data_IF_933624231384
#
_entry.id   IF_933624231384
#
_cell.length_a   1.000
_cell.length_b   1.000
_cell.length_c   1.000
_cell.angle_alpha   90.00
_cell.angle_beta   90.00
_cell.angle_gamma   90.00
#
_symmetry.space_group_name_H-M   'P 1'
#
loop_
_entity.id
_entity.type
_entity.pdbx_description
1 polymer ?
#
# COMPACT_ATOMS: atom_id res chain seq x y z
N UNK A 1 26.11 -52.89 -72.95
CA UNK A 1 26.12 -53.26 -71.31
C UNK A 1 26.29 -51.78 -71.29
N UNK A 2 25.16 -50.80 -70.51
CA UNK A 2 24.84 -49.73 -70.13
C UNK A 2 24.89 -49.25 -68.83
N UNK A 3 25.86 -48.61 -68.30
CA UNK A 3 25.92 -48.65 -66.71
C UNK A 3 24.95 -47.08 -66.30
N UNK A 4 23.50 -47.56 -65.69
CA UNK A 4 22.94 -46.92 -65.21
C UNK A 4 23.51 -46.37 -63.84
N UNK A 5 23.51 -44.94 -64.11
CA UNK A 5 24.07 -44.35 -62.58
C UNK A 5 22.84 -43.60 -62.09
N UNK A 6 22.52 -43.80 -60.70
CA UNK A 6 21.57 -43.77 -59.76
C UNK A 6 21.82 -42.55 -58.92
N UNK A 7 21.54 -40.86 -59.62
CA UNK A 7 21.50 -39.93 -58.72
C UNK A 7 20.45 -39.97 -57.15
N UNK A 8 20.97 -40.51 -56.19
CA UNK A 8 20.46 -39.92 -55.07
C UNK A 8 20.28 -38.55 -54.92
N UNK A 9 19.41 -38.09 -54.79
CA UNK A 9 19.10 -36.63 -54.52
C UNK A 9 18.60 -36.65 -53.05
N UNK A 10 19.63 -36.52 -52.14
CA UNK A 10 19.27 -35.84 -50.54
C UNK A 10 18.51 -35.13 -50.71
N UNK A 11 17.29 -34.96 -50.50
CA UNK A 11 16.84 -33.46 -50.32
C UNK A 11 16.59 -33.23 -48.30
N UNK A 12 17.79 -32.11 -48.18
CA UNK A 12 17.95 -32.04 -47.22
C UNK A 12 16.50 -30.96 -46.51
N UNK A 13 15.63 -31.58 -46.02
CA UNK A 13 14.33 -30.57 -45.54
C UNK A 13 15.09 -30.20 -43.87
N UNK A 14 15.68 -28.88 -44.42
CA UNK A 14 16.15 -28.21 -43.56
C UNK A 14 14.47 -27.36 -42.47
N UNK A 15 14.41 -28.59 -41.31
CA UNK A 15 13.09 -27.70 -40.39
C UNK A 15 13.62 -27.09 -39.34
N UNK A 16 13.45 -25.24 -40.25
CA UNK A 16 13.32 -23.89 -39.22
C UNK A 16 12.29 -24.12 -38.65
N UNK A 17 12.52 -24.93 -37.42
CA UNK A 17 11.46 -24.21 -36.54
C UNK A 17 11.65 -23.00 -36.04
N UNK A 18 11.10 -21.99 -36.20
CA UNK A 18 10.32 -20.83 -35.81
C UNK A 18 10.39 -20.76 -34.38
N UNK A 19 11.13 -20.63 -33.66
CA UNK A 19 10.52 -20.31 -32.06
C UNK A 19 9.90 -19.26 -32.30
N UNK A 20 8.31 -18.87 -32.33
CA UNK A 20 7.66 -17.75 -32.29
C UNK A 20 7.76 -17.52 -30.82
N UNK A 21 8.74 -16.72 -30.53
CA UNK A 21 8.89 -16.20 -29.13
C UNK A 21 7.86 -15.64 -28.59
N UNK A 22 7.11 -16.07 -27.90
CA UNK A 22 5.34 -15.89 -27.33
C UNK A 22 6.14 -14.82 -26.20
N UNK A 23 6.49 -13.16 -26.80
CA UNK A 23 6.71 -12.22 -25.86
C UNK A 23 4.83 -11.71 -25.10
N UNK A 24 4.93 -12.49 -23.91
CA UNK A 24 3.98 -11.83 -23.20
C UNK A 24 3.75 -10.64 -23.17
N UNK A 25 2.20 -10.11 -23.53
CA UNK A 25 1.96 -8.72 -23.71
C UNK A 25 2.28 -7.85 -22.57
N UNK A 26 3.31 -6.78 -22.91
CA UNK A 26 3.86 -6.05 -21.76
C UNK A 26 2.12 -5.68 -21.14
N UNK A 27 2.22 -5.92 -19.66
CA UNK A 27 1.74 -5.81 -18.79
C UNK A 27 1.45 -4.03 -18.64
N UNK A 28 0.42 -3.66 -19.20
CA UNK A 28 0.35 -1.72 -18.71
C UNK A 28 0.74 -2.07 -17.62
N UNK A 29 1.33 -0.54 -16.79
CA UNK A 29 1.71 -0.94 -15.93
C UNK A 29 0.29 -0.07 -14.93
N UNK A 30 -0.39 -1.05 -13.98
CA UNK A 30 -1.50 -0.69 -13.79
C UNK A 30 -1.51 1.04 -12.93
N UNK A 31 -2.62 1.14 -13.71
CA UNK A 31 -2.93 2.44 -13.34
C UNK A 31 -3.66 2.77 -12.08
N UNK A 32 -2.52 3.32 -11.21
CA UNK A 32 -2.72 3.38 -10.07
C UNK A 32 -4.40 4.44 -9.63
N UNK A 33 -4.88 3.08 -9.46
CA UNK A 33 -6.61 3.86 -8.81
C UNK A 33 -6.65 4.64 -7.72
N UNK A 34 -6.89 5.73 -8.03
CA UNK A 34 -7.51 6.62 -7.03
C UNK A 34 -7.92 6.23 -5.26
N UNK A 35 -7.24 5.90 -4.37
CA UNK A 35 -7.99 5.51 -2.80
C UNK A 35 -9.12 6.24 -2.94
N UNK A 36 -9.95 5.09 -2.76
CA UNK A 36 -11.59 5.48 -2.45
C UNK A 36 -11.53 5.40 -0.54
N UNK A 37 -11.86 5.76 -0.29
CA UNK A 37 -12.16 6.08 1.22
C UNK A 37 -13.62 5.68 1.65
N UNK A 38 -14.01 4.91 2.82
CA UNK A 38 -15.39 4.80 3.37
C UNK A 38 -15.89 5.98 4.16
N UNK A 39 -16.93 5.96 3.94
CA UNK A 39 -17.84 7.71 4.54
C UNK A 39 -17.65 8.22 5.53
N UNK A 40 -17.81 6.89 6.80
CA UNK A 40 -17.73 7.11 8.04
C UNK A 40 -16.39 6.09 8.82
N UNK A 41 -16.05 6.71 9.36
CA UNK A 41 -14.75 6.19 10.30
C UNK A 41 -16.03 5.27 11.37
N UNK A 42 -15.36 4.02 11.91
CA UNK A 42 -15.75 3.47 12.81
C UNK A 42 -14.57 4.12 14.17
N UNK A 43 -15.32 3.81 15.30
CA UNK A 43 -14.56 4.62 16.16
C UNK A 43 -14.32 4.01 17.73
N UNK A 44 -12.96 3.99 18.44
CA UNK A 44 -12.66 3.38 19.60
C UNK A 44 -12.58 1.49 19.54
N UNK A 45 -12.36 1.22 18.68
CA UNK A 45 -11.88 -0.36 18.04
C UNK A 45 -10.47 -0.57 18.41
N UNK A 46 -10.35 -1.49 18.53
CA UNK A 46 -8.18 -1.85 18.67
C UNK A 46 -7.81 -2.83 17.44
N UNK A 47 -6.79 -2.65 16.96
CA UNK A 47 -6.17 -2.85 15.82
C UNK A 47 -6.74 -4.03 15.20
N UNK A 48 -6.87 -4.89 15.59
CA UNK A 48 -7.71 -6.52 15.13
C UNK A 48 -9.07 -6.26 14.97
N UNK A 49 -9.88 -5.29 15.75
CA UNK A 49 -11.14 -5.41 15.34
C UNK A 49 -11.10 -4.02 14.08
N UNK A 50 -10.44 -3.37 13.90
CA UNK A 50 -10.60 -2.14 13.11
C UNK A 50 -10.08 -3.37 11.95
N UNK A 51 -8.85 -3.84 11.80
CA UNK A 51 -8.94 -5.01 10.65
C UNK A 51 -9.36 -5.79 10.27
N UNK A 52 -10.22 -6.77 11.32
CA UNK A 52 -11.76 -7.34 10.56
C UNK A 52 -12.67 -6.36 10.63
N UNK A 53 -12.89 -4.65 10.45
CA UNK A 53 -13.98 -4.18 10.11
C UNK A 53 -13.72 -3.57 8.74
N UNK A 54 -12.57 -3.46 8.09
CA UNK A 54 -12.27 -3.12 6.86
C UNK A 54 -12.59 -4.20 6.04
N UNK A 55 -12.17 -5.34 6.37
CA UNK A 55 -12.75 -6.37 5.94
C UNK A 55 -13.74 -7.18 5.37
N UNK A 56 -14.37 -6.66 6.41
CA UNK A 56 -15.85 -7.16 6.78
C UNK A 56 -16.98 -6.34 6.20
N UNK A 57 -16.60 -4.61 5.97
CA UNK A 57 -17.37 -3.27 5.68
C UNK A 57 -18.04 -3.63 4.10
N UNK A 58 -19.38 -3.75 3.83
CA UNK A 58 -19.74 -3.40 2.36
C UNK A 58 -20.32 -2.06 2.32
N UNK A 59 -19.77 -1.17 1.52
CA UNK A 59 -20.48 -0.01 1.16
C UNK A 59 -19.89 0.38 -0.27
N UNK A 60 -21.38 0.94 -0.74
CA UNK A 60 -21.32 1.13 -2.19
C UNK A 60 -21.03 -0.20 -2.89
N UNK A 61 -21.24 -1.54 -3.09
CA UNK A 61 -21.68 -2.19 -3.51
C UNK A 61 -20.23 -3.13 -3.29
N UNK A 62 -19.01 -2.80 -3.13
CA UNK A 62 -17.57 -3.46 -2.79
C UNK A 62 -17.63 -3.87 -1.51
N UNK A 63 -16.84 -5.22 -1.87
CA UNK A 63 -16.07 -5.67 -0.51
C UNK A 63 -14.67 -6.00 -0.43
N UNK A 64 -13.69 -5.40 -1.50
CA UNK A 64 -12.26 -5.07 -1.12
C UNK A 64 -11.65 -4.25 -0.20
N UNK A 65 -12.63 -3.99 0.44
CA UNK A 65 -12.14 -2.49 1.93
C UNK A 65 -11.17 -3.22 2.33
N UNK A 66 -10.12 -2.33 3.04
CA UNK A 66 -8.94 -2.49 4.15
C UNK A 66 -8.87 -1.57 4.97
N UNK A 67 -7.61 -2.07 5.94
CA UNK A 67 -6.83 -1.18 6.65
C UNK A 67 -6.36 -0.48 5.72
N UNK A 68 -5.90 1.19 5.91
CA UNK A 68 -5.19 2.08 5.33
C UNK A 68 -3.35 1.86 5.75
N UNK A 69 -2.65 1.54 4.93
CA UNK A 69 -0.96 2.13 5.34
C UNK A 69 -1.13 3.44 5.82
N UNK A 70 0.09 3.82 6.68
CA UNK A 70 0.68 4.97 7.24
C UNK A 70 0.78 6.13 5.58
N UNK A 71 1.44 5.34 4.64
CA UNK A 71 1.64 6.29 3.77
C UNK A 71 -0.19 6.88 3.17
N UNK A 72 -0.84 6.16 2.70
CA UNK A 72 -1.58 6.08 2.87
C UNK A 72 -2.57 7.17 3.43
N UNK A 73 -2.77 7.05 4.30
CA UNK A 73 -2.84 8.44 5.69
C UNK A 73 -2.24 9.82 5.77
N UNK A 74 -1.20 8.96 5.41
CA UNK A 74 -0.54 11.00 5.09
C UNK A 74 -1.05 11.52 3.79
N UNK A 75 -1.08 10.73 2.94
CA UNK A 75 -1.79 11.69 1.33
C UNK A 75 -3.26 12.43 1.79
N UNK A 76 -3.55 12.41 3.15
CA UNK A 76 -4.58 13.33 3.71
C UNK A 76 -4.44 14.14 4.30
N UNK A 77 -2.76 14.53 5.07
CA UNK A 77 -2.45 15.25 5.68
C UNK A 77 -2.65 16.60 4.83
N UNK A 78 -2.98 18.10 5.46
CA UNK A 78 -2.91 19.39 4.58
C UNK A 78 -2.25 20.25 6.14
N UNK A 79 -1.51 21.35 5.72
CA UNK A 79 -0.89 22.08 6.18
C UNK A 79 -0.20 21.58 7.70
N UNK A 80 0.31 20.51 7.13
CA UNK A 80 1.69 19.88 7.71
C UNK A 80 2.64 19.29 7.28
N UNK A 81 3.43 19.72 6.18
CA UNK A 81 4.26 19.48 5.28
C UNK A 81 5.05 18.44 5.81
N UNK A 82 5.65 18.27 7.06
CA UNK A 82 6.55 17.39 7.43
C UNK A 82 6.00 15.95 7.94
N UNK A 83 4.60 16.05 7.80
CA UNK A 83 3.87 14.89 8.23
C UNK A 83 3.04 14.26 6.81
N UNK A 84 3.36 14.99 6.12
CA UNK A 84 2.70 15.02 4.68
C UNK A 84 3.37 14.01 3.81
N UNK A 85 3.12 13.35 2.94
CA UNK A 85 3.61 12.44 2.02
C UNK A 85 5.36 13.09 1.96
N UNK A 86 6.12 12.41 1.55
CA UNK A 86 7.20 12.61 1.35
C UNK A 86 8.00 13.41 2.46
N UNK A 87 7.23 13.79 3.63
CA UNK A 87 7.35 15.09 4.86
C UNK A 87 8.75 14.27 5.88
N UNK A 88 9.55 15.01 6.07
CA UNK A 88 11.22 14.98 7.06
C UNK A 88 10.55 14.10 8.22
N UNK A 89 9.32 13.78 8.34
CA UNK A 89 8.55 12.64 9.38
C UNK A 89 9.15 11.52 8.83
N UNK A 90 9.39 11.04 7.97
CA UNK A 90 10.02 9.93 7.22
C UNK A 90 9.63 8.57 7.25
N UNK A 91 8.43 8.73 8.46
CA UNK A 91 7.53 6.89 8.60
C UNK A 91 6.79 6.65 7.34
N UNK A 92 7.14 5.71 6.55
CA UNK A 92 6.24 4.96 5.98
C UNK A 92 6.85 3.53 5.65
N UNK A 93 5.57 2.85 4.64
CA UNK A 93 5.97 1.31 4.63
C UNK A 93 7.26 0.39 4.10
N UNK A 94 8.04 1.42 3.35
CA UNK A 94 9.33 1.31 2.69
C UNK A 94 10.48 1.24 4.28
N UNK A 95 9.81 2.08 4.83
CA UNK A 95 11.06 2.44 6.32
C UNK A 95 10.24 1.79 7.82
N UNK A 96 9.59 0.82 7.24
CA UNK A 96 8.61 0.56 8.63
C UNK A 96 9.98 -0.16 9.52
N UNK A 97 11.09 -0.73 9.47
CA UNK A 97 12.34 -0.93 9.95
C UNK A 97 13.03 0.09 10.86
N UNK A 98 12.19 1.24 11.14
CA UNK A 98 12.70 2.65 11.49
C UNK A 98 12.46 2.06 13.10
N UNK A 99 13.28 2.11 14.21
CA UNK A 99 13.88 2.00 15.22
C UNK A 99 13.50 3.13 16.12
N UNK A 100 12.72 2.94 17.45
CA UNK A 100 12.92 3.88 18.35
C UNK A 100 14.20 5.05 17.64
N UNK A 101 14.86 4.69 17.54
CA UNK A 101 16.26 5.61 17.83
C UNK A 101 16.21 6.33 16.05
N UNK A 102 15.36 6.11 15.43
CA UNK A 102 14.94 6.36 13.50
C UNK A 102 13.75 7.20 13.97
N UNK A 103 13.46 6.83 14.33
CA UNK A 103 11.73 8.02 15.09
C UNK A 103 12.33 9.21 15.31
N UNK A 104 12.30 10.35 14.67
CA UNK A 104 12.17 11.83 14.91
C UNK A 104 11.13 12.61 15.27
N UNK A 105 10.97 11.91 16.87
CA UNK A 105 9.88 12.53 17.53
C UNK A 105 9.28 14.12 17.28
N UNK A 106 10.49 14.47 16.82
CA UNK A 106 9.92 16.13 16.43
C UNK A 106 9.48 15.99 14.93
N UNK A 107 10.01 15.83 14.14
CA UNK A 107 9.28 16.25 12.92
C UNK A 107 8.08 15.20 12.32
N UNK A 108 7.38 14.48 13.55
CA UNK A 108 6.64 13.43 13.74
C UNK A 108 5.23 14.17 14.27
N UNK A 109 5.58 15.25 15.41
CA UNK A 109 5.11 16.15 16.39
C UNK A 109 3.50 16.41 15.74
N UNK A 110 3.25 16.21 14.53
CA UNK A 110 2.18 17.68 13.70
C UNK A 110 2.69 18.85 13.80
N UNK A 111 1.59 19.62 13.33
CA UNK A 111 1.47 21.29 12.87
C UNK A 111 0.38 21.50 13.89
N UNK A 112 0.63 23.03 14.19
CA UNK A 112 -0.86 23.91 15.09
C UNK A 112 -1.63 23.77 13.99
N UNK A 113 -1.50 24.40 12.51
CA UNK A 113 -2.58 24.26 11.35
C UNK A 113 -3.02 23.06 10.95
N UNK A 114 -2.02 22.24 11.07
CA UNK A 114 -2.45 20.36 10.34
C UNK A 114 -3.52 20.25 10.98
N UNK A 115 -4.20 19.65 9.40
CA UNK A 115 -5.54 19.23 9.71
C UNK A 115 -5.52 17.90 8.59
N UNK A 116 -6.35 17.11 8.88
CA UNK A 116 -7.11 15.80 7.29
C UNK A 116 -7.79 16.06 6.33
N UNK A 117 -7.96 15.53 5.32
CA UNK A 117 -8.54 15.82 4.67
C UNK A 117 -10.21 15.48 4.72
N UNK A 118 -10.55 14.41 5.46
CA UNK A 118 -11.42 13.82 5.69
C UNK A 118 -11.90 14.13 7.52
N UNK A 119 -13.09 14.00 7.85
CA UNK A 119 -13.60 14.82 8.93
C UNK A 119 -13.20 13.65 10.20
N UNK A 120 -13.41 14.37 11.56
CA UNK A 120 -13.00 12.86 12.76
C UNK A 120 -12.08 13.61 13.15
N UNK A 121 -11.54 12.98 14.21
CA UNK A 121 -11.02 13.63 16.03
C UNK A 121 -10.28 12.61 16.14
N UNK A 122 -8.90 13.03 16.76
CA UNK A 122 -8.25 11.97 17.86
C UNK A 122 -7.32 11.29 16.55
N UNK A 123 -7.25 10.16 17.14
CA UNK A 123 -6.24 8.99 16.45
C UNK A 123 -6.84 7.88 15.67
N UNK A 124 -5.89 7.59 14.40
CA UNK A 124 -7.03 6.61 13.69
C UNK A 124 -5.58 5.51 13.72
N UNK A 125 -6.01 4.22 12.83
CA UNK A 125 -5.13 3.27 12.91
C UNK A 125 -5.09 3.24 11.23
N UNK A 126 -3.66 2.52 11.09
CA UNK A 126 -3.18 2.43 9.83
C UNK A 126 -2.63 0.80 9.86
N UNK A 127 -2.58 0.19 8.59
CA UNK A 127 -1.88 -1.27 8.95
C UNK A 127 -0.61 -1.42 8.98
N UNK A 128 0.81 -0.39 8.88
CA UNK A 128 1.43 -0.31 9.13
C UNK A 128 1.94 -1.12 10.61
N UNK A 129 2.75 -1.67 10.39
CA UNK A 129 3.22 -2.61 11.96
C UNK A 129 4.69 -1.97 11.83
N UNK A 130 4.92 -1.55 13.15
CA UNK A 130 6.27 -0.76 13.87
C UNK A 130 7.08 -2.40 13.49
N UNK A 131 8.44 -2.47 13.06
CA UNK A 131 8.92 -4.14 13.02
C UNK A 131 9.36 -4.64 14.37
N UNK A 132 8.91 -5.84 14.46
CA UNK A 132 9.49 -6.76 15.72
C UNK A 132 8.59 -6.01 16.85
N UNK A 133 7.42 -5.75 16.57
CA UNK A 133 6.42 -4.81 17.60
C UNK A 133 5.20 -5.32 18.07
N UNK A 134 4.83 -5.30 19.09
CA UNK A 134 2.82 -4.76 18.95
C UNK A 134 2.43 -3.90 18.65
N UNK A 135 3.41 -2.74 17.86
CA UNK A 135 2.88 -1.56 17.70
C UNK A 135 2.68 -1.16 16.18
N UNK A 136 1.44 -0.11 16.39
CA UNK A 136 1.12 0.28 14.39
C UNK A 136 1.03 0.93 14.60
N UNK A 137 1.63 1.69 13.20
CA UNK A 137 1.35 3.24 13.31
C UNK A 137 -0.30 4.04 13.28
N UNK A 138 0.05 5.23 14.01
CA UNK A 138 -0.98 5.80 14.14
C UNK A 138 -0.77 7.29 13.83
N UNK A 139 -1.90 8.34 13.00
CA UNK A 139 -1.89 9.14 12.75
C UNK A 139 -3.17 10.39 13.40
N UNK A 140 -3.06 11.46 14.14
CA UNK A 140 -4.17 12.56 14.52
C UNK A 140 -4.54 13.35 13.87
N UNK A 141 -5.98 13.19 13.74
CA UNK A 141 -6.78 13.51 12.68
C UNK A 141 -6.99 15.36 13.46
N UNK A 142 -6.63 15.58 14.43
CA UNK A 142 -6.38 17.01 15.03
C UNK A 142 -5.22 17.94 14.48
N UNK A 143 -4.36 17.17 14.30
CA UNK A 143 -2.91 18.23 14.06
C UNK A 143 -1.96 17.38 12.98
N UNK A 144 -2.20 16.04 12.44
CA UNK A 144 -1.70 15.69 11.56
C UNK A 144 0.21 15.14 12.20
N UNK A 145 -0.48 14.45 13.34
CA UNK A 145 0.72 14.02 14.46
C UNK A 145 0.60 12.61 13.90
N UNK A 146 1.95 12.11 13.61
CA UNK A 146 1.73 10.25 13.01
C UNK A 146 2.62 9.73 14.56
N UNK A 147 2.70 9.09 15.00
CA UNK A 147 2.99 8.13 16.21
C UNK A 147 3.21 6.84 16.08
N UNK A 148 3.56 5.94 17.08
CA UNK A 148 2.70 4.50 17.33
C UNK A 148 2.10 4.11 18.75
N UNK A 149 1.51 3.17 18.76
CA UNK A 149 0.16 2.74 19.17
C UNK A 149 0.19 1.13 19.63
N UNK A 150 0.09 0.33 21.02
CA UNK A 150 -0.02 -0.84 20.86
C UNK A 150 -1.18 -1.48 20.67
N UNK A 151 -1.47 -2.59 19.66
CA UNK A 151 -2.67 -3.36 19.04
C UNK A 151 -3.95 -2.98 20.39
N UNK A 152 -3.57 -3.42 21.67
CA UNK A 152 -4.90 -3.43 22.39
C UNK A 152 -5.44 -1.98 22.76
N UNK A 153 -4.46 -0.62 22.05
CA UNK A 153 -5.48 0.78 22.39
C UNK A 153 -6.50 0.85 21.43
N UNK A 154 -7.43 1.44 21.76
CA UNK A 154 -9.01 1.84 21.17
C UNK A 154 -8.77 3.33 20.35
N UNK A 155 -8.71 3.34 18.90
CA UNK A 155 -8.38 4.66 18.16
C UNK A 155 -10.03 4.43 17.08
N UNK A 156 -9.78 5.05 16.07
CA UNK A 156 -10.87 5.55 15.16
C UNK A 156 -10.34 4.23 14.03
N UNK A 157 -10.87 4.01 12.37
CA UNK A 157 -10.19 3.85 11.80
C UNK A 157 -11.44 4.21 10.41
N UNK A 158 -10.87 4.61 9.44
CA UNK A 158 -11.28 4.97 7.78
C UNK A 158 -10.72 3.53 7.01
N UNK A 159 -11.60 3.01 6.32
CA UNK A 159 -11.52 2.18 5.66
C UNK A 159 -10.85 2.44 3.66
N UNK A 160 -10.13 1.98 3.13
CA UNK A 160 -9.56 2.23 1.81
C UNK A 160 -9.49 0.97 1.22
N UNK A 161 -9.90 1.30 -0.70
CA UNK A 161 -9.99 0.19 -1.99
C UNK A 161 -9.61 1.12 -2.61
#
# INVERSE_FOLDING_TARGET
>A
MKKIALLLLAVVFSFLFVFAENAAPAQKPAEKRALQWSKNPATKIIWKEAEWYCKNIKEDGYTDWRLPTIDELRTLVENCPESATGGTCGISETNNKLTINDYNKETCRGCKKGRMKLKGKGWFWSSSQRTDTDHYWVISFNNARISEAKMIMAYNVYCVR
#
